data_IF_422492894165
#
_entry.id   IF_422492894165
#
_cell.length_a   1.000
_cell.length_b   1.000
_cell.length_c   1.000
_cell.angle_alpha   90.00
_cell.angle_beta   90.00
_cell.angle_gamma   90.00
#
_symmetry.space_group_name_H-M   'P 1'
#
loop_
_entity.id
_entity.type
_entity.pdbx_description
1 polymer ?
#
# COMPACT_ATOMS: atom_id res chain seq x y z
N UNK A 1 -12.83 23.75 -30.50
CA UNK A 1 -12.72 23.49 -29.16
C UNK A 1 -12.24 21.39 -29.20
N UNK A 2 -11.00 21.44 -28.92
CA UNK A 2 -10.58 19.91 -28.85
C UNK A 2 -11.23 19.23 -28.02
N UNK A 3 -12.49 17.95 -28.41
CA UNK A 3 -12.84 17.28 -27.44
C UNK A 3 -10.58 15.74 -27.23
N UNK A 4 -10.29 15.88 -26.55
CA UNK A 4 -9.74 15.24 -26.24
C UNK A 4 -10.20 13.90 -25.52
N UNK A 5 -10.41 12.64 -26.34
CA UNK A 5 -11.22 11.67 -25.95
C UNK A 5 -9.97 10.82 -24.93
N UNK A 6 -10.42 10.95 -24.13
CA UNK A 6 -9.50 9.98 -22.55
C UNK A 6 -9.21 8.27 -23.34
N UNK A 7 -8.84 7.75 -23.36
CA UNK A 7 -8.18 6.42 -23.92
C UNK A 7 -8.55 5.36 -23.27
N UNK A 8 -9.89 4.93 -23.40
CA UNK A 8 -10.96 3.59 -22.52
C UNK A 8 -9.93 2.60 -22.75
N UNK A 9 -8.63 2.73 -21.97
CA UNK A 9 -7.78 1.60 -22.17
C UNK A 9 -7.65 1.01 -20.78
N UNK A 10 -7.89 1.55 -19.70
CA UNK A 10 -7.25 1.10 -18.43
C UNK A 10 -7.67 1.48 -16.80
N UNK A 11 -8.96 1.28 -16.98
CA UNK A 11 -9.48 0.91 -15.88
C UNK A 11 -9.59 -0.36 -15.26
N UNK A 12 -9.37 -1.11 -15.68
CA UNK A 12 -9.00 -2.72 -14.79
C UNK A 12 -7.34 -2.59 -14.06
N UNK A 13 -6.39 -1.62 -14.93
CA UNK A 13 -5.11 -1.79 -14.07
C UNK A 13 -5.26 -0.97 -13.21
N UNK A 14 -5.80 0.20 -12.75
CA UNK A 14 -6.21 1.30 -12.38
C UNK A 14 -6.89 0.46 -11.23
N UNK A 15 -7.90 0.23 -11.72
CA UNK A 15 -8.92 -1.03 -10.30
C UNK A 15 -7.87 -1.75 -9.30
N UNK A 16 -6.88 -2.54 -9.93
CA UNK A 16 -6.07 -3.57 -9.56
C UNK A 16 -5.03 -2.35 -8.74
N UNK A 17 -4.84 -1.47 -8.91
CA UNK A 17 -3.41 -0.93 -7.91
C UNK A 17 -3.72 -0.14 -7.25
N UNK A 18 -5.13 0.28 -7.44
CA UNK A 18 -6.01 1.08 -6.08
C UNK A 18 -6.23 -0.06 -4.90
N UNK A 19 -6.55 -0.99 -5.50
CA UNK A 19 -6.71 -2.26 -4.23
C UNK A 19 -5.64 -2.55 -3.91
N UNK A 20 -4.80 -2.85 -4.62
CA UNK A 20 -3.21 -3.27 -3.66
C UNK A 20 -2.79 -2.32 -2.96
N UNK A 21 -2.86 -0.99 -3.66
CA UNK A 21 -2.27 0.19 -2.58
C UNK A 21 -3.21 0.60 -1.12
N UNK A 22 -4.85 -0.03 -1.07
CA UNK A 22 -5.81 0.02 -0.09
C UNK A 22 -5.17 -1.26 0.50
N UNK A 23 -4.82 -2.16 0.12
CA UNK A 23 -3.83 -3.74 1.02
C UNK A 23 -2.49 -3.07 2.10
N UNK A 24 -1.90 -1.92 1.29
CA UNK A 24 -0.62 -1.34 1.57
C UNK A 24 -0.97 -0.65 2.76
N UNK A 25 -2.15 0.10 2.49
CA UNK A 25 -2.44 1.61 3.72
C UNK A 25 -2.87 0.39 4.73
N UNK A 26 -3.52 -0.74 4.45
CA UNK A 26 -3.93 -1.77 5.82
C UNK A 26 -2.54 -2.04 6.32
N UNK A 27 -1.84 -2.82 5.71
CA UNK A 27 -0.82 -3.25 6.27
C UNK A 27 0.40 -1.78 7.57
N UNK A 28 0.45 -0.81 6.70
CA UNK A 28 1.38 0.60 7.26
C UNK A 28 0.31 1.11 8.31
N UNK A 29 -1.09 0.73 8.45
CA UNK A 29 -1.86 1.08 9.99
C UNK A 29 -1.69 0.45 11.30
N UNK A 30 -1.21 -1.19 10.48
CA UNK A 30 -1.16 -2.23 11.34
C UNK A 30 0.41 -1.38 11.80
N UNK A 31 1.42 -1.52 11.59
CA UNK A 31 2.93 -1.07 11.73
C UNK A 31 2.74 -0.14 12.06
N UNK A 32 2.32 1.28 12.18
CA UNK A 32 1.77 2.42 12.76
C UNK A 32 1.37 1.98 13.92
N UNK A 33 0.62 1.24 14.29
CA UNK A 33 0.21 0.69 15.98
C UNK A 33 0.82 0.27 16.94
N UNK A 34 2.38 0.54 16.09
CA UNK A 34 3.21 -0.18 16.54
C UNK A 34 4.68 0.65 17.24
N UNK A 35 5.22 0.75 18.48
CA UNK A 35 6.29 1.89 18.15
C UNK A 35 7.43 1.81 17.99
N UNK A 36 7.93 1.93 16.80
CA UNK A 36 9.28 0.86 16.01
C UNK A 36 10.23 1.32 16.39
N UNK A 37 10.69 2.61 17.30
CA UNK A 37 11.45 2.93 18.27
C UNK A 37 12.13 1.97 19.05
N UNK A 38 11.26 1.44 19.49
CA UNK A 38 11.49 0.38 20.53
C UNK A 38 11.74 -1.51 20.51
N UNK A 39 10.20 -1.08 19.30
CA UNK A 39 10.07 -2.65 19.05
C UNK A 39 11.18 -3.05 17.48
N UNK A 40 11.69 -3.86 17.57
CA UNK A 40 12.36 -4.09 15.86
C UNK A 40 11.23 -4.56 14.71
N UNK A 41 11.71 -4.06 13.74
CA UNK A 41 10.48 -4.09 12.73
C UNK A 41 9.98 -5.81 12.08
N UNK A 42 10.96 -6.57 12.42
CA UNK A 42 11.16 -7.90 12.40
C UNK A 42 10.54 -8.57 13.50
N UNK A 43 10.05 -7.94 15.24
CA UNK A 43 9.08 -8.41 15.75
C UNK A 43 7.49 -8.06 15.47
N UNK A 44 7.70 -6.82 14.80
CA UNK A 44 6.43 -5.94 14.60
C UNK A 44 5.59 -7.02 13.38
N UNK A 45 6.66 -6.91 12.43
CA UNK A 45 6.34 -8.36 11.36
C UNK A 45 6.00 -9.70 11.62
N UNK A 46 6.97 -10.37 12.49
CA UNK A 46 6.45 -11.64 12.92
C UNK A 46 5.07 -11.73 13.93
N UNK A 47 5.17 -11.03 14.77
CA UNK A 47 4.34 -11.21 15.75
C UNK A 47 3.04 -10.31 15.31
N UNK A 48 2.49 -9.42 14.37
CA UNK A 48 1.28 -8.53 14.07
C UNK A 48 0.71 -8.07 12.73
N UNK A 49 2.23 -8.14 11.91
CA UNK A 49 1.82 -8.35 10.16
C UNK A 49 1.59 -9.71 9.77
N UNK A 50 2.66 -10.66 9.42
CA UNK A 50 2.43 -11.82 9.03
C UNK A 50 0.91 -12.67 9.71
N UNK A 51 0.85 -12.53 10.97
CA UNK A 51 -0.43 -13.70 10.72
C UNK A 51 -1.47 -12.94 10.31
N UNK A 52 -1.58 -11.86 10.12
CA UNK A 52 -2.91 -10.76 9.82
C UNK A 52 -2.80 -10.83 8.09
N UNK A 53 -1.62 -10.55 7.63
CA UNK A 53 -1.68 -10.06 6.34
C UNK A 53 -0.96 -11.18 5.32
N UNK A 54 -0.51 -12.35 5.60
CA UNK A 54 0.80 -13.20 5.06
C UNK A 54 1.26 -12.76 4.03
N UNK A 55 2.09 -11.92 4.33
CA UNK A 55 3.19 -10.94 3.64
C UNK A 55 4.47 -11.22 4.19
N UNK A 56 5.61 -11.38 2.63
CA UNK A 56 6.74 -11.48 3.40
C UNK A 56 7.41 -10.47 4.04
N UNK A 57 8.69 -10.77 4.54
CA UNK A 57 9.54 -9.36 5.14
C UNK A 57 9.53 -7.98 4.35
N UNK A 58 10.32 -8.79 2.78
CA UNK A 58 10.48 -8.27 1.67
C UNK A 58 9.12 -7.23 1.21
N UNK A 59 8.19 -7.76 1.32
CA UNK A 59 7.38 -7.11 0.81
C UNK A 59 6.58 -5.87 1.94
N UNK A 60 6.57 -6.40 3.22
CA UNK A 60 6.81 -4.84 4.38
C UNK A 60 7.76 -3.70 4.25
N UNK A 61 9.17 -4.18 3.38
CA UNK A 61 9.53 -3.60 3.47
C UNK A 61 9.69 -2.52 1.88
N UNK A 62 9.11 -3.24 1.26
CA UNK A 62 8.69 -2.18 0.05
C UNK A 62 7.23 -1.49 0.45
N UNK A 63 6.48 -1.90 1.17
CA UNK A 63 5.37 -1.48 1.77
C UNK A 63 5.72 0.06 2.05
N UNK A 64 6.53 0.02 3.62
CA UNK A 64 7.10 1.33 3.81
C UNK A 64 8.03 1.92 3.28
N UNK A 65 8.42 1.71 1.71
CA UNK A 65 9.11 2.65 0.67
C UNK A 65 8.20 3.34 0.08
N UNK A 66 6.88 3.12 0.21
CA UNK A 66 5.91 3.78 -1.22
C UNK A 66 5.08 4.90 -0.14
N UNK A 67 4.98 6.07 -0.54
CA UNK A 67 4.25 7.06 -0.17
C UNK A 67 2.44 6.68 -0.77
N UNK A 68 1.72 5.60 0.00
CA UNK A 68 -0.13 5.00 -0.56
C UNK A 68 -0.50 6.31 -0.66
N UNK A 69 -0.58 7.27 0.25
CA UNK A 69 -1.74 8.32 0.26
C UNK A 69 -1.20 9.01 -1.55
N UNK A 70 0.01 9.63 -1.39
CA UNK A 70 -0.16 10.44 -2.83
C UNK A 70 -0.44 9.38 -4.14
N UNK A 71 -0.16 8.02 -4.20
CA UNK A 71 -0.01 7.03 -5.35
C UNK A 71 -1.27 7.07 -5.44
N UNK A 72 -2.52 6.87 -4.15
CA UNK A 72 -3.74 6.82 -4.40
C UNK A 72 -4.45 8.14 -4.89
N UNK A 73 -4.02 8.97 -4.11
CA UNK A 73 -4.52 10.60 -4.43
C UNK A 73 -4.60 10.44 -6.39
N UNK A 74 -3.11 10.16 -6.84
CA UNK A 74 -2.75 10.01 -8.15
C UNK A 74 -4.24 9.06 -9.49
N UNK A 75 -4.34 8.17 -8.72
CA UNK A 75 -5.17 6.98 -9.28
C UNK A 75 -6.43 7.87 -9.12
N UNK A 76 -7.09 8.78 -7.96
CA UNK A 76 -8.36 9.43 -7.94
C UNK A 76 -9.00 10.33 -8.33
N UNK A 77 -7.55 10.89 -9.16
CA UNK A 77 -7.52 12.45 -9.54
C UNK A 77 -7.54 11.92 -11.28
#
# INVERSE_FOLDING_TARGET
>A
MKITMKSKGNGSRETCRRNQLLRYQAVMNEFNAHDARYIPITVIWREFIYPKFFISRKTLYHILNIDVEQELKNLNL
#
